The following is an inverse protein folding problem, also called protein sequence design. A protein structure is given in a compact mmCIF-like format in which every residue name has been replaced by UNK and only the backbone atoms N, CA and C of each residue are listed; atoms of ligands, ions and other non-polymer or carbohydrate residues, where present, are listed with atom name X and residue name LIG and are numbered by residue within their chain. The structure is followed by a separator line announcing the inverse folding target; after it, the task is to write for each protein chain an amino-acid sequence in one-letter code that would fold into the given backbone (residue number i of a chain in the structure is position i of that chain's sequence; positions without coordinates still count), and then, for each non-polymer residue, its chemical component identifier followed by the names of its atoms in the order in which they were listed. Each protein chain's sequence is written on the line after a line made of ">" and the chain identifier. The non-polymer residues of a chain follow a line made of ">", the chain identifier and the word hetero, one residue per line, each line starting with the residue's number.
data_IF_984499331062
#
_entry.id   IF_984499331062
#
_cell.length_a   1.000
_cell.length_b   1.000
_cell.length_c   1.000
_cell.angle_alpha   90.00
_cell.angle_beta   90.00
_cell.angle_gamma   90.00
#
_symmetry.space_group_name_H-M   'P 1'
#
loop_
_entity.id
_entity.type
_entity.pdbx_description
1 polymer ?
#
# COMPACT_ATOMS: atom_id res chain seq x y z
N UNK A 1 -41.94 11.85 15.25
CA UNK A 1 -40.99 13.08 15.30
C UNK A 1 -39.72 12.79 14.82
N UNK A 2 -38.93 13.44 13.89
CA UNK A 2 -38.38 12.80 12.85
C UNK A 2 -36.86 12.97 13.75
N UNK A 3 -36.19 11.75 13.64
CA UNK A 3 -34.47 11.27 14.13
C UNK A 3 -34.29 12.71 13.81
N UNK A 4 -32.95 13.18 14.42
CA UNK A 4 -31.62 13.64 14.04
C UNK A 4 -30.61 12.72 13.37
N UNK A 5 -30.14 12.43 12.00
CA UNK A 5 -29.11 11.86 11.79
C UNK A 5 -27.90 12.88 11.70
N UNK A 6 -26.92 11.87 12.48
CA UNK A 6 -25.78 12.58 12.82
C UNK A 6 -24.92 12.34 11.38
N UNK A 7 -24.95 14.27 11.38
CA UNK A 7 -24.35 14.88 10.29
C UNK A 7 -22.78 14.32 9.89
N UNK A 8 -22.87 13.91 8.90
CA UNK A 8 -21.33 12.71 8.31
C UNK A 8 -20.31 13.43 8.57
N UNK A 9 -20.55 15.36 8.29
CA UNK A 9 -19.09 16.18 8.42
C UNK A 9 -18.49 16.09 9.19
N UNK A 10 -18.97 15.47 10.62
CA UNK A 10 -18.25 15.78 11.66
C UNK A 10 -17.52 14.38 11.86
N UNK A 11 -17.65 13.17 11.27
CA UNK A 11 -16.43 12.18 11.96
C UNK A 11 -15.01 12.33 10.89
N UNK A 12 -15.08 13.18 9.91
CA UNK A 12 -13.90 13.41 8.32
C UNK A 12 -12.86 14.51 9.36
N UNK A 13 -13.47 15.60 10.27
CA UNK A 13 -12.72 16.63 11.03
C UNK A 13 -12.29 16.17 12.23
N UNK A 14 -12.53 15.07 12.49
CA UNK A 14 -12.06 14.61 14.14
C UNK A 14 -10.88 14.03 13.85
N UNK A 15 -10.76 13.18 12.66
CA UNK A 15 -9.18 12.82 12.36
C UNK A 15 -7.61 14.37 11.31
N UNK A 16 -8.42 15.12 11.19
CA UNK A 16 -7.66 16.34 10.47
C UNK A 16 -7.12 16.99 12.08
N UNK A 17 -6.08 16.35 13.02
CA UNK A 17 -5.13 16.03 13.89
C UNK A 17 -4.38 16.89 13.31
N UNK A 18 -3.50 18.02 12.80
CA UNK A 18 -2.43 18.28 12.67
C UNK A 18 -1.37 18.12 13.45
N UNK A 19 -0.69 16.67 12.94
CA UNK A 19 0.82 16.51 13.28
C UNK A 19 2.14 17.77 12.38
N UNK A 20 2.22 18.84 13.58
CA UNK A 20 3.03 19.62 12.96
C UNK A 20 4.54 18.30 12.77
N UNK A 21 5.20 18.68 11.60
CA UNK A 21 6.23 18.58 11.97
C UNK A 21 7.48 19.54 12.29
N UNK A 22 8.08 19.39 13.63
CA UNK A 22 8.65 19.74 14.42
C UNK A 22 10.10 19.53 13.37
N UNK A 23 10.74 20.23 12.77
CA UNK A 23 12.31 20.79 12.51
C UNK A 23 13.21 20.87 13.64
N UNK A 24 13.67 19.74 14.51
CA UNK A 24 14.84 19.88 15.31
C UNK A 24 15.94 20.31 14.98
N UNK A 25 16.58 21.34 14.64
CA UNK A 25 17.67 21.91 14.73
C UNK A 25 18.61 21.27 15.71
N UNK A 26 19.81 20.66 15.65
CA UNK A 26 20.74 20.25 16.38
C UNK A 26 21.75 21.67 16.67
N UNK A 27 21.57 21.75 18.53
CA UNK A 27 22.99 22.26 18.87
C UNK A 27 23.82 21.71 19.58
N UNK A 28 25.10 21.07 19.65
CA UNK A 28 25.79 20.53 20.64
C UNK A 28 26.28 21.49 21.47
N UNK A 29 26.53 21.16 22.93
CA UNK A 29 28.29 20.95 23.63
C UNK A 29 27.77 20.75 24.71
N UNK A 30 28.85 19.83 24.98
CA UNK A 30 29.88 19.84 26.48
C UNK A 30 29.93 19.13 27.85
N UNK A 31 30.31 17.93 27.86
CA UNK A 31 31.50 17.65 29.10
C UNK A 31 31.21 17.67 30.38
N UNK A 32 31.16 16.93 31.16
CA UNK A 32 31.59 16.69 32.42
C UNK A 32 31.06 15.12 33.15
N UNK A 33 32.32 14.76 33.75
CA UNK A 33 32.49 13.27 34.25
C UNK A 33 32.33 14.05 35.73
N UNK A 34 31.91 12.71 36.18
CA UNK A 34 32.42 11.88 37.79
C UNK A 34 31.44 11.00 38.45
N UNK A 35 32.03 9.72 38.45
CA UNK A 35 31.87 9.36 39.56
C UNK A 35 31.30 9.55 41.24
N UNK A 36 30.78 7.83 41.52
CA UNK A 36 30.40 7.59 42.88
C UNK A 36 29.25 7.14 43.80
N UNK A 37 29.06 5.57 43.73
CA UNK A 37 29.17 5.42 44.78
C UNK A 37 27.52 4.99 45.74
N UNK A 38 27.77 3.81 46.04
CA UNK A 38 26.74 3.70 47.28
C UNK A 38 25.53 3.26 47.49
N UNK A 39 25.55 1.99 48.02
CA UNK A 39 24.83 1.08 48.60
C UNK A 39 23.86 1.01 49.54
N UNK A 40 22.97 0.36 50.03
CA UNK A 40 22.47 0.27 51.07
C UNK A 40 20.60 0.54 51.07
N UNK A 41 19.78 -0.31 50.58
CA UNK A 41 19.48 -1.84 52.28
C UNK A 41 18.73 -1.16 52.52
N UNK A 42 17.02 -2.05 53.04
CA UNK A 42 15.78 -1.57 53.72
C UNK A 42 14.51 -2.26 53.61
N UNK A 43 14.48 -3.03 54.51
CA UNK A 43 13.18 -4.06 54.64
C UNK A 43 11.97 -3.22 55.30
N UNK A 44 10.81 -3.42 55.00
CA UNK A 44 9.88 -3.50 56.40
C UNK A 44 8.33 -2.93 55.78
N UNK A 45 7.25 -3.45 55.32
CA UNK A 45 6.70 -3.94 56.37
C UNK A 45 5.01 -4.13 56.24
N UNK A 46 4.34 -5.08 56.18
CA UNK A 46 3.00 -4.73 56.32
C UNK A 46 2.03 -3.64 56.50
N UNK A 47 0.76 -3.75 55.91
CA UNK A 47 -0.21 -2.85 56.34
C UNK A 47 -1.67 -3.39 55.80
N UNK A 48 -2.57 -4.24 56.20
CA UNK A 48 -3.93 -4.64 55.85
C UNK A 48 -4.70 -3.57 55.93
N UNK A 49 -6.15 -3.44 55.27
CA UNK A 49 -6.54 -2.26 55.22
C UNK A 49 -7.87 -2.48 54.37
N UNK A 50 -8.96 -3.69 54.56
CA UNK A 50 -10.10 -3.95 54.66
C UNK A 50 -11.31 -2.96 53.89
N UNK A 51 -12.31 -3.58 53.40
CA UNK A 51 -13.81 -3.22 52.89
C UNK A 51 -13.90 -1.70 52.17
N UNK A 52 -15.27 -2.33 51.08
CA UNK A 52 -15.73 -1.29 50.47
C UNK A 52 -16.83 -1.98 49.25
N UNK A 53 -17.75 -2.78 49.66
CA UNK A 53 -18.43 -3.10 48.73
C UNK A 53 -18.96 -2.24 47.78
N UNK A 54 -18.87 -2.17 46.33
CA UNK A 54 -20.01 -1.32 45.86
C UNK A 54 -20.40 -2.26 44.62
N UNK A 55 -21.77 -2.82 44.29
CA UNK A 55 -22.02 -3.54 43.16
C UNK A 55 -23.16 -2.57 42.49
N UNK A 56 -22.60 -3.17 41.00
CA UNK A 56 -23.53 -2.35 40.26
C UNK A 56 -23.35 -3.41 38.67
N UNK A 57 -23.96 -4.19 39.22
CA UNK A 57 -24.39 -5.46 37.66
C UNK A 57 -24.94 -4.22 36.73
N UNK A 58 -24.23 -4.95 35.71
CA UNK A 58 -24.20 -4.04 34.18
C UNK A 58 -24.16 -5.70 33.10
N UNK A 59 -25.47 -6.28 33.35
CA UNK A 59 -25.81 -7.64 32.78
C UNK A 59 -26.18 -7.53 31.31
N UNK A 60 -24.97 -7.56 30.58
CA UNK A 60 -24.98 -7.70 29.03
C UNK A 60 -24.98 -9.30 28.39
N UNK A 61 -26.19 -9.18 28.33
CA UNK A 61 -26.75 -10.53 27.90
C UNK A 61 -26.15 -11.27 26.21
N UNK A 62 -24.99 -11.63 26.54
CA UNK A 62 -24.36 -12.15 25.13
C UNK A 62 -25.97 -13.30 24.91
N UNK A 63 -26.75 -12.82 23.46
CA UNK A 63 -27.69 -13.70 23.20
C UNK A 63 -26.85 -14.72 22.45
N UNK A 64 -26.58 -16.00 22.87
CA UNK A 64 -25.83 -17.11 21.95
C UNK A 64 -27.28 -17.14 20.81
N UNK A 65 -27.30 -16.50 19.59
CA UNK A 65 -28.32 -16.68 18.86
C UNK A 65 -27.61 -18.13 17.83
N UNK A 66 -28.35 -19.01 18.06
CA UNK A 66 -28.33 -20.71 17.07
C UNK A 66 -28.52 -20.26 15.77
N UNK A 67 -27.84 -20.75 15.00
CA UNK A 67 -27.65 -21.09 13.58
C UNK A 67 -29.27 -20.87 13.29
N UNK A 68 -29.06 -19.78 12.48
CA UNK A 68 -29.86 -19.53 11.56
C UNK A 68 -29.06 -18.93 9.90
N UNK A 69 -29.06 -19.79 8.81
CA UNK A 69 -28.15 -19.78 7.75
C UNK A 69 -28.48 -17.65 6.96
N UNK A 70 -26.96 -17.39 7.43
CA UNK A 70 -27.09 -16.48 6.25
C UNK A 70 -27.40 -15.27 6.30
N UNK A 71 -27.72 -14.37 7.16
CA UNK A 71 -28.27 -12.84 7.45
C UNK A 71 -27.39 -11.74 8.31
N UNK A 72 -26.10 -12.28 8.36
CA UNK A 72 -25.15 -11.24 8.65
C UNK A 72 -24.39 -10.47 7.55
N UNK A 73 -23.79 -9.92 8.16
CA UNK A 73 -23.04 -8.83 7.52
C UNK A 73 -21.57 -9.92 7.13
N UNK A 74 -21.03 -9.79 6.07
CA UNK A 74 -19.41 -10.35 5.84
C UNK A 74 -18.16 -9.50 6.52
N UNK A 75 -17.54 -10.16 6.62
CA UNK A 75 -16.05 -9.23 7.70
C UNK A 75 -15.06 -9.25 6.39
N UNK A 76 -14.75 -8.54 6.24
CA UNK A 76 -13.50 -8.37 5.31
C UNK A 76 -11.92 -7.72 6.25
N UNK A 77 -10.69 -8.19 6.04
CA UNK A 77 -9.97 -7.44 6.99
C UNK A 77 -9.24 -6.53 6.29
N UNK A 78 -8.62 -5.17 6.61
CA UNK A 78 -7.71 -4.29 6.46
C UNK A 78 -6.72 -4.36 7.30
N UNK A 79 -4.97 -4.75 6.82
CA UNK A 79 -4.07 -4.87 7.76
C UNK A 79 -3.15 -3.90 7.05
N UNK A 80 -3.70 -2.65 7.22
CA UNK A 80 -2.26 -1.54 6.63
C UNK A 80 -1.68 -0.85 7.63
N UNK A 81 -0.33 -0.25 7.26
CA UNK A 81 0.32 0.85 7.81
C UNK A 81 -0.04 2.57 7.99
N UNK A 82 -1.19 2.69 8.82
CA UNK A 82 -1.91 3.77 9.33
C UNK A 82 -1.02 4.89 9.98
N UNK A 83 0.28 4.84 10.13
CA UNK A 83 1.56 5.12 10.78
C UNK A 83 2.38 5.15 10.24
N UNK A 84 3.24 5.97 10.50
CA UNK A 84 4.78 5.74 9.53
C UNK A 84 4.70 5.79 8.37
N UNK A 85 6.09 5.86 8.03
CA UNK A 85 6.96 6.15 6.42
C UNK A 85 5.82 5.52 5.08
N UNK A 86 5.64 4.61 5.51
CA UNK A 86 3.88 3.46 4.64
C UNK A 86 3.14 3.98 4.78
N UNK A 87 2.37 5.10 6.02
CA UNK A 87 1.42 5.27 6.36
C UNK A 87 0.26 6.24 4.61
N UNK A 88 1.34 7.06 4.10
CA UNK A 88 0.73 7.41 2.98
C UNK A 88 -0.02 6.37 1.92
N UNK A 89 0.18 5.34 1.55
CA UNK A 89 -0.57 4.00 0.71
C UNK A 89 -1.47 3.37 1.90
N UNK A 90 -1.34 3.22 2.76
CA UNK A 90 -2.13 2.78 3.85
C UNK A 90 -3.45 3.27 3.88
N UNK A 91 -3.43 4.74 4.01
CA UNK A 91 -4.58 5.31 4.23
C UNK A 91 -5.13 5.91 2.99
N UNK A 92 -4.60 6.32 2.01
CA UNK A 92 -5.59 6.34 0.46
C UNK A 92 -5.90 5.05 0.18
N UNK A 93 -5.36 3.62 0.38
CA UNK A 93 -5.89 2.02 0.18
C UNK A 93 -6.94 2.38 1.25
N UNK A 94 -7.36 2.32 1.93
CA UNK A 94 -8.20 2.47 2.99
C UNK A 94 -9.50 3.04 3.17
N UNK A 95 -9.54 4.33 2.10
CA UNK A 95 -10.30 5.11 1.63
C UNK A 95 -10.72 4.83 0.51
N UNK A 96 -10.19 3.85 -0.10
CA UNK A 96 -10.61 3.20 -1.59
C UNK A 96 -11.77 2.34 -1.07
N UNK A 97 -11.08 1.55 -0.60
CA UNK A 97 -11.97 0.21 0.02
C UNK A 97 -13.14 0.32 0.61
N UNK A 98 -12.86 1.81 1.97
CA UNK A 98 -14.63 1.79 2.56
C UNK A 98 -15.49 2.09 1.54
N UNK A 99 -14.76 3.37 0.12
CA UNK A 99 -15.63 4.06 -0.93
C UNK A 99 -16.49 2.36 -1.79
N UNK A 100 -15.72 1.90 -1.74
CA UNK A 100 -15.86 0.31 -2.93
C UNK A 100 -16.72 -0.52 -2.20
N UNK A 101 -16.48 -0.71 -0.77
CA UNK A 101 -17.57 -1.44 -0.04
C UNK A 101 -18.75 -0.44 0.29
N UNK A 102 -18.66 0.86 0.54
CA UNK A 102 -19.85 1.75 0.21
C UNK A 102 -20.95 1.57 -0.60
N UNK A 103 -19.93 1.28 -1.63
CA UNK A 103 -20.97 1.35 -2.91
C UNK A 103 -21.88 -0.09 -2.96
N UNK A 104 -21.06 -1.13 -3.00
CA UNK A 104 -21.84 -2.27 -2.87
C UNK A 104 -22.43 -2.39 -1.61
N UNK A 105 -22.79 -2.04 -0.62
CA UNK A 105 -23.73 -2.41 -0.02
C UNK A 105 -24.63 -1.34 0.17
N UNK A 106 -24.90 0.07 -0.87
CA UNK A 106 -25.68 0.71 -1.13
C UNK A 106 -26.37 0.17 -2.19
N UNK A 107 -25.83 -1.16 -3.31
CA UNK A 107 -26.69 -1.38 -4.39
C UNK A 107 -26.67 -2.79 -3.71
N UNK A 108 -26.92 -3.09 -2.44
CA UNK A 108 -27.49 -4.38 -2.13
C UNK A 108 -26.81 -5.55 -1.70
N UNK A 109 -25.62 -5.84 -1.42
CA UNK A 109 -24.72 -6.24 -0.88
C UNK A 109 -24.41 -7.08 -1.51
N UNK A 110 -23.89 -8.15 -0.84
CA UNK A 110 -23.63 -9.70 -1.94
C UNK A 110 -24.24 -10.86 -1.38
N UNK A 111 -24.24 -12.02 -1.97
CA UNK A 111 -25.13 -13.01 -1.33
C UNK A 111 -26.14 -12.91 -0.69
N UNK A 112 -27.35 -12.63 -1.78
CA UNK A 112 -28.64 -12.35 -1.50
C UNK A 112 -28.75 -11.10 -0.44
N UNK A 113 -28.05 -10.14 0.33
CA UNK A 113 -28.04 -8.43 0.39
C UNK A 113 -27.39 -8.82 1.54
N UNK A 114 -26.09 -9.20 1.53
CA UNK A 114 -25.40 -9.32 2.85
C UNK A 114 -24.68 -8.28 2.65
N UNK A 115 -24.00 -7.49 3.42
CA UNK A 115 -23.56 -6.25 3.71
C UNK A 115 -21.97 -6.67 3.93
N UNK A 116 -21.11 -6.39 3.46
CA UNK A 116 -19.78 -6.21 3.52
C UNK A 116 -19.05 -5.37 4.80
N UNK A 117 -18.47 -5.54 5.73
CA UNK A 117 -17.90 -5.33 6.91
C UNK A 117 -16.94 -5.12 7.06
N UNK A 118 -15.80 -3.94 7.04
CA UNK A 118 -14.50 -3.54 7.05
C UNK A 118 -13.88 -4.34 8.39
N UNK A 119 -13.02 -5.10 8.80
CA UNK A 119 -12.71 -4.85 10.31
C UNK A 119 -10.96 -4.27 10.02
N UNK A 120 -10.48 -3.85 10.23
CA UNK A 120 -9.18 -2.61 9.93
C UNK A 120 -8.43 -2.62 11.22
N UNK A 121 -6.96 -2.85 11.16
CA UNK A 121 -6.06 -2.94 12.11
C UNK A 121 -4.83 -2.03 11.54
N UNK A 122 -3.93 -1.34 11.96
CA UNK A 122 -2.91 -0.87 12.03
C UNK A 122 -1.84 -1.80 11.80
N UNK A 123 -0.68 -2.02 11.02
CA UNK A 123 0.56 -3.11 11.17
C UNK A 123 1.65 -2.55 11.68
N UNK A 124 1.13 -1.10 11.68
CA UNK A 124 2.72 -0.23 11.80
C UNK A 124 4.06 -0.57 11.14
N UNK A 125 3.73 -1.18 10.31
CA UNK A 125 4.84 -1.77 8.87
C UNK A 125 5.71 -2.86 9.44
N UNK A 126 5.41 -3.43 10.84
CA UNK A 126 6.01 -4.23 11.23
C UNK A 126 5.42 -6.11 11.10
N UNK A 127 6.04 -6.72 10.33
CA UNK A 127 5.96 -8.23 10.49
C UNK A 127 5.55 -8.61 11.41
N UNK A 128 5.80 -9.06 12.64
CA UNK A 128 5.34 -9.42 13.46
C UNK A 128 4.11 -9.31 14.07
N UNK A 129 3.57 -7.95 14.06
CA UNK A 129 2.27 -7.40 14.71
C UNK A 129 1.29 -7.67 13.22
N UNK A 130 1.78 -7.44 12.20
CA UNK A 130 1.10 -7.70 10.91
C UNK A 130 0.47 -8.92 11.03
N UNK A 131 1.11 -10.21 11.53
CA UNK A 131 1.14 -11.70 11.09
C UNK A 131 0.09 -11.62 12.36
N UNK A 132 0.46 -11.25 14.00
CA UNK A 132 -0.56 -11.07 15.14
C UNK A 132 -2.22 -10.82 14.88
N UNK A 133 -2.11 -9.39 14.02
CA UNK A 133 -3.78 -8.93 13.42
C UNK A 133 -4.33 -10.19 12.79
N UNK A 134 -3.19 -11.29 11.64
CA UNK A 134 -3.93 -11.78 11.02
C UNK A 134 -4.36 -13.12 11.70
N UNK A 135 -3.69 -13.37 12.50
CA UNK A 135 -4.19 -14.69 13.64
C UNK A 135 -5.78 -13.89 14.10
N UNK A 136 -5.54 -12.94 14.51
CA UNK A 136 -6.51 -12.53 15.19
C UNK A 136 -8.19 -12.50 14.21
N UNK A 137 -7.75 -12.21 12.86
CA UNK A 137 -8.57 -12.06 12.06
C UNK A 137 -9.29 -13.40 11.86
N UNK A 138 -8.96 -14.43 12.03
CA UNK A 138 -9.04 -15.78 11.92
C UNK A 138 -9.30 -16.63 13.26
N UNK A 139 -9.17 -15.98 14.16
CA UNK A 139 -9.31 -16.77 15.26
C UNK A 139 -10.88 -16.05 15.85
N UNK A 140 -11.28 -14.41 15.73
CA UNK A 140 -11.96 -13.60 16.60
C UNK A 140 -12.60 -12.92 16.15
N UNK A 141 -12.28 -12.50 14.58
CA UNK A 141 -13.40 -11.70 13.66
C UNK A 141 -13.88 -12.17 12.68
N UNK A 142 -13.62 -13.36 12.47
CA UNK A 142 -14.66 -14.64 11.17
C UNK A 142 -14.60 -13.73 10.13
N UNK A 143 -13.31 -13.41 9.75
CA UNK A 143 -12.36 -12.79 8.18
C UNK A 143 -12.63 -13.58 7.80
N UNK A 144 -13.41 -13.51 6.23
CA UNK A 144 -13.23 -14.51 4.56
C UNK A 144 -12.56 -13.86 4.03
N UNK A 145 -11.46 -12.81 3.72
CA UNK A 145 -10.88 -12.25 3.15
C UNK A 145 -10.02 -11.30 3.67
N UNK A 146 -9.43 -11.13 3.47
CA UNK A 146 -8.24 -9.43 3.81
C UNK A 146 -7.56 -8.91 2.94
N UNK A 147 -7.04 -7.54 2.81
CA UNK A 147 -6.00 -6.90 2.35
C UNK A 147 -5.10 -6.01 2.89
N UNK A 148 -4.08 -5.89 2.21
CA UNK A 148 -2.64 -5.30 2.91
C UNK A 148 -1.40 -6.05 2.13
N UNK A 149 -0.14 -5.67 2.61
CA UNK A 149 0.24 -4.65 3.31
C UNK A 149 1.13 -3.93 2.42
N UNK A 150 1.71 -2.82 2.83
CA UNK A 150 2.61 -2.13 1.93
C UNK A 150 4.24 -2.52 1.69
N UNK A 151 4.69 -2.72 3.21
CA UNK A 151 5.87 -3.29 3.18
C UNK A 151 5.92 -4.71 2.45
N UNK A 152 7.07 -4.57 1.56
CA UNK A 152 7.27 -6.26 1.09
C UNK A 152 7.97 -7.19 2.50
N UNK A 153 8.45 -6.55 3.55
CA UNK A 153 9.01 -7.43 4.26
C UNK A 153 7.84 -8.24 5.00
N UNK A 154 6.75 -7.23 5.45
CA UNK A 154 5.26 -6.91 5.86
C UNK A 154 4.97 -8.53 5.03
N UNK A 155 4.94 -8.15 3.78
CA UNK A 155 3.92 -8.70 2.40
C UNK A 155 4.38 -10.20 2.52
N UNK A 156 5.88 -10.67 2.38
CA UNK A 156 6.50 -11.79 2.68
C UNK A 156 5.90 -12.37 4.02
N UNK A 157 5.83 -11.85 4.90
CA UNK A 157 5.45 -11.99 6.83
C UNK A 157 3.72 -12.85 6.67
N UNK A 158 3.34 -11.91 5.99
CA UNK A 158 1.66 -11.91 5.88
C UNK A 158 0.96 -12.65 5.26
N UNK A 159 1.68 -12.99 3.90
CA UNK A 159 1.19 -14.14 2.69
C UNK A 159 1.61 -15.57 3.11
N UNK A 160 2.75 -15.85 4.23
CA UNK A 160 2.72 -17.22 5.12
C UNK A 160 1.87 -17.33 6.04
N UNK A 161 1.45 -16.23 6.60
CA UNK A 161 0.33 -16.37 7.67
C UNK A 161 -1.19 -16.54 7.11
N UNK A 162 -1.39 -15.97 5.91
CA UNK A 162 -2.43 -16.20 4.99
C UNK A 162 -2.25 -17.47 4.49
N UNK A 163 -1.51 -17.95 4.44
CA UNK A 163 -1.52 -19.78 3.83
C UNK A 163 -1.74 -20.62 4.86
N UNK A 164 -0.83 -20.33 6.32
CA UNK A 164 -1.04 -20.88 7.60
C UNK A 164 -2.72 -21.45 7.91
N UNK A 165 -3.64 -20.45 7.33
CA UNK A 165 -4.88 -19.65 8.22
C UNK A 165 -5.82 -19.74 6.60
N UNK A 166 -5.37 -20.73 5.72
CA UNK A 166 -6.19 -20.26 4.85
C UNK A 166 -7.43 -19.02 4.39
N UNK A 167 -6.87 -18.02 4.28
CA UNK A 167 -7.64 -17.04 4.29
C UNK A 167 -7.57 -15.87 2.91
N UNK A 168 -7.66 -15.58 2.43
CA UNK A 168 -7.43 -15.22 0.84
C UNK A 168 -6.71 -13.85 1.29
N UNK A 169 -5.78 -13.74 0.47
CA UNK A 169 -5.58 -12.14 1.36
C UNK A 169 -5.22 -11.35 -0.30
N UNK A 170 -5.51 -10.08 -0.72
CA UNK A 170 -5.15 -9.22 -1.88
C UNK A 170 -3.90 -8.27 -1.35
N UNK A 171 -3.09 -8.48 -2.09
CA UNK A 171 -1.54 -7.85 -1.66
C UNK A 171 -2.17 -6.50 -2.39
N UNK A 172 -1.65 -5.54 -1.49
CA UNK A 172 -1.52 -4.09 -2.24
C UNK A 172 -0.61 -3.47 -2.85
N UNK A 173 0.59 -3.46 -1.74
CA UNK A 173 2.12 -3.13 -2.50
C UNK A 173 3.37 -3.65 -2.32
N UNK A 174 3.12 -4.59 -1.57
CA UNK A 174 4.38 -5.35 -1.26
C UNK A 174 4.58 -6.26 -2.60
N UNK A 175 5.41 -5.54 -3.00
CA UNK A 175 5.64 -6.14 -4.53
C UNK A 175 7.62 -6.66 -4.96
N UNK A 176 7.62 -7.31 -3.64
CA UNK A 176 9.14 -8.01 -3.99
C UNK A 176 8.82 -9.74 -4.31
N UNK A 177 9.71 -10.25 -5.37
CA UNK A 177 9.13 -11.58 -5.72
C UNK A 177 8.98 -12.74 -4.45
N UNK A 178 9.24 -12.52 -3.34
CA UNK A 178 9.14 -13.39 -2.36
C UNK A 178 8.00 -13.35 -1.67
N UNK A 179 7.02 -12.16 -2.13
CA UNK A 179 5.85 -12.35 -1.69
C UNK A 179 4.64 -12.83 -2.24
N UNK A 180 4.36 -13.65 -3.38
CA UNK A 180 3.75 -14.48 -3.92
C UNK A 180 4.39 -15.23 -4.64
N UNK A 181 4.54 -16.73 -3.83
CA UNK A 181 5.33 -17.75 -4.63
C UNK A 181 4.58 -19.02 -4.83
N UNK A 182 4.94 -20.00 -5.06
CA UNK A 182 3.98 -21.37 -5.16
C UNK A 182 3.38 -22.09 -3.74
N UNK A 183 4.57 -21.54 -3.03
CA UNK A 183 3.74 -21.45 -1.46
C UNK A 183 2.85 -20.74 -0.67
N UNK A 184 2.29 -19.78 -1.15
CA UNK A 184 1.71 -18.43 -0.90
C UNK A 184 0.79 -18.76 -1.50
N UNK A 185 -0.62 -19.91 -1.85
CA UNK A 185 -1.53 -19.94 -2.60
C UNK A 185 -3.05 -19.39 -2.18
N UNK A 186 -2.76 -18.92 -0.94
CA UNK A 186 -4.05 -17.76 -0.56
C UNK A 186 -3.93 -16.50 -0.82
N UNK A 187 -2.70 -15.77 -1.63
CA UNK A 187 -2.43 -14.39 -1.88
C UNK A 187 -2.22 -13.87 -3.25
N UNK A 188 -3.01 -12.80 -3.61
CA UNK A 188 -3.37 -12.33 -4.69
C UNK A 188 -2.91 -10.95 -4.53
N UNK A 189 -2.50 -10.82 -6.25
CA UNK A 189 -1.75 -9.54 -6.18
C UNK A 189 -2.68 -8.27 -6.87
N UNK A 190 -3.02 -7.39 -6.49
CA UNK A 190 -3.81 -6.41 -6.32
C UNK A 190 -3.46 -4.64 -6.81
N UNK A 191 -2.30 -4.60 -6.41
CA UNK A 191 -2.21 -3.01 -6.23
C UNK A 191 -0.26 -3.01 -7.10
N UNK A 192 0.90 -2.85 -6.79
CA UNK A 192 1.93 -2.67 -7.07
C UNK A 192 2.60 -4.05 -7.93
N UNK A 193 2.91 -3.76 -9.27
CA UNK A 193 3.26 -4.78 -10.08
C UNK A 193 4.35 -5.70 -8.93
N UNK A 194 4.75 -6.95 -9.02
CA UNK A 194 6.11 -7.43 -8.81
C UNK A 194 7.16 -6.66 -9.28
N UNK A 195 8.56 -6.85 -9.15
CA UNK A 195 9.41 -5.78 -9.04
C UNK A 195 10.55 -6.62 -10.53
N UNK A 196 10.58 -7.72 -11.05
CA UNK A 196 10.92 -8.09 -12.40
C UNK A 196 10.12 -8.20 -13.07
N UNK A 197 9.07 -7.82 -13.29
CA UNK A 197 7.87 -6.98 -14.26
C UNK A 197 8.37 -6.18 -14.30
N UNK A 198 8.38 -4.83 -12.98
CA UNK A 198 8.72 -3.74 -12.78
C UNK A 198 9.94 -3.21 -13.91
N UNK A 199 10.76 -4.23 -13.21
CA UNK A 199 12.38 -4.14 -13.90
C UNK A 199 12.25 -4.20 -15.43
N UNK A 200 11.41 -4.75 -15.84
CA UNK A 200 11.06 -5.32 -17.60
C UNK A 200 10.66 -4.09 -18.04
N UNK A 201 9.20 -3.29 -17.36
CA UNK A 201 8.61 -2.51 -17.80
C UNK A 201 9.73 -0.92 -17.63
N UNK A 202 10.68 -0.86 -16.71
CA UNK A 202 11.70 -0.04 -17.18
C UNK A 202 12.56 -0.41 -17.91
N UNK A 203 12.79 -1.18 -18.33
CA UNK A 203 13.82 -1.49 -19.24
C UNK A 203 13.21 -0.96 -21.01
N UNK A 204 11.95 -1.58 -21.00
CA UNK A 204 11.24 -0.84 -22.02
C UNK A 204 11.03 0.44 -22.42
N UNK A 205 11.25 0.85 -20.86
CA UNK A 205 10.77 2.53 -21.00
C UNK A 205 12.49 3.11 -21.78
N UNK A 206 13.34 2.55 -21.22
CA UNK A 206 15.08 3.19 -21.73
C UNK A 206 14.95 2.64 -22.77
N UNK A 207 14.64 1.48 -23.53
CA UNK A 207 15.05 1.15 -24.64
C UNK A 207 13.90 2.15 -26.15
N UNK A 208 12.44 2.18 -25.49
CA UNK A 208 11.69 3.43 -26.32
C UNK A 208 11.95 4.83 -26.45
N UNK A 209 12.58 4.88 -25.09
CA UNK A 209 13.34 6.45 -25.25
C UNK A 209 14.91 6.49 -26.24
N UNK A 210 15.63 5.37 -26.33
CA UNK A 210 16.96 4.97 -26.46
C UNK A 210 17.82 5.34 -25.66
N UNK A 211 17.87 5.06 -24.42
CA UNK A 211 18.37 5.15 -23.47
C UNK A 211 19.84 4.69 -23.61
N UNK A 212 20.87 5.41 -23.49
CA UNK A 212 21.93 4.37 -23.12
C UNK A 212 22.65 4.65 -21.36
N UNK A 213 22.47 5.50 -21.14
CA UNK A 213 22.81 5.71 -19.30
C UNK A 213 22.34 5.86 -18.13
N UNK A 214 21.86 4.62 -18.24
CA UNK A 214 20.94 4.51 -16.97
C UNK A 214 21.71 4.02 -15.77
N UNK A 215 21.29 4.91 -14.39
CA UNK A 215 21.73 4.55 -13.38
C UNK A 215 20.56 4.05 -12.33
N UNK A 216 20.85 3.51 -11.07
CA UNK A 216 20.41 2.51 -10.31
C UNK A 216 20.86 3.32 -8.61
N UNK A 217 19.73 3.35 -7.93
CA UNK A 217 20.33 3.74 -6.46
C UNK A 217 19.01 3.10 -5.79
N UNK A 218 19.33 1.83 -5.38
CA UNK A 218 18.42 0.88 -4.83
C UNK A 218 18.47 0.77 -3.14
N UNK A 219 17.67 0.59 -2.19
CA UNK A 219 17.46 0.51 -0.91
C UNK A 219 17.90 -1.64 -0.82
N UNK A 220 18.34 -1.58 0.75
CA UNK A 220 18.39 -2.69 0.82
C UNK A 220 17.98 -3.54 1.93
N UNK A 221 16.52 -3.76 0.98
CA UNK A 221 15.29 -4.31 1.94
C UNK A 221 14.98 -5.37 0.83
N UNK A 222 13.86 -5.86 0.94
CA UNK A 222 13.42 -7.03 0.10
C UNK A 222 12.69 -6.69 -1.46
N UNK A 223 12.19 -5.55 -1.63
CA UNK A 223 11.50 -4.80 -2.90
C UNK A 223 13.01 -4.43 -2.96
N UNK A 224 14.03 -3.30 -2.80
CA UNK A 224 15.18 -3.38 -3.51
C UNK A 224 15.82 -4.03 -4.16
N UNK A 225 16.12 -5.33 -3.01
CA UNK A 225 16.77 -6.77 -3.70
C UNK A 225 16.09 -7.28 -5.13
N UNK A 226 15.21 -7.46 -5.21
CA UNK A 226 14.50 -7.67 -6.12
C UNK A 226 14.47 -6.77 -7.40
N UNK A 227 14.19 -5.65 -7.20
CA UNK A 227 14.55 -4.48 -8.19
C UNK A 227 16.04 -4.62 -8.89
N UNK A 228 16.62 -4.54 -7.81
CA UNK A 228 18.36 -5.14 -8.31
C UNK A 228 18.44 -6.16 -9.34
N UNK A 229 17.94 -7.41 -8.99
CA UNK A 229 18.30 -8.66 -9.42
C UNK A 229 17.33 -8.44 -10.87
N UNK A 230 15.88 -7.74 -11.14
CA UNK A 230 15.24 -7.24 -12.19
C UNK A 230 16.03 -6.71 -13.07
N UNK A 231 16.70 -5.32 -12.68
CA UNK A 231 17.80 -4.67 -13.57
C UNK A 231 18.75 -5.55 -13.80
N UNK A 232 19.29 -6.34 -13.42
CA UNK A 232 20.76 -7.12 -13.57
C UNK A 232 20.07 -7.96 -14.74
N UNK A 233 18.64 -8.41 -14.75
CA UNK A 233 18.37 -9.81 -16.16
C UNK A 233 17.85 -9.39 -16.94
N UNK A 234 17.39 -7.78 -16.85
CA UNK A 234 16.55 -7.04 -17.86
C UNK A 234 16.83 -6.07 -18.57
N UNK A 235 17.59 -5.59 -17.94
CA UNK A 235 18.36 -4.31 -18.93
C UNK A 235 19.42 -4.91 -20.46
N UNK A 236 19.30 -4.41 -21.21
CA UNK A 236 20.71 -4.94 -22.45
C UNK A 236 21.54 -4.16 -21.97
N UNK A 237 21.86 -3.03 -21.66
CA UNK A 237 22.34 -2.24 -21.03
C UNK A 237 23.29 -1.91 -19.75
N UNK A 238 24.83 -1.16 -19.19
CA UNK A 238 25.16 -1.11 -18.49
C UNK A 238 24.15 -0.27 -17.71
N UNK A 239 23.88 -0.85 -16.51
CA UNK A 239 22.91 -0.17 -15.54
C UNK A 239 23.85 -0.25 -14.26
N UNK A 240 24.82 1.44 -13.93
CA UNK A 240 25.13 1.59 -12.61
C UNK A 240 24.30 1.58 -11.27
N UNK A 241 24.28 0.50 -10.43
CA UNK A 241 23.46 0.01 -9.54
C UNK A 241 24.56 0.54 -7.70
N UNK A 242 23.82 0.67 -7.35
CA UNK A 242 24.21 1.16 -6.16
C UNK A 242 23.20 1.23 -5.06
N UNK A 243 23.59 -0.10 -3.77
CA UNK A 243 22.69 0.00 -2.82
C UNK A 243 22.94 0.31 -1.44
N UNK A 244 21.67 1.12 -1.25
CA UNK A 244 22.09 1.85 0.22
C UNK A 244 20.98 1.08 0.99
N UNK A 245 21.97 1.45 2.73
CA UNK A 245 21.22 1.02 3.31
C UNK A 245 19.70 1.34 4.11
N UNK A 246 19.06 0.44 4.57
CA UNK A 246 17.47 0.88 5.17
C UNK A 246 17.05 2.45 5.80
N UNK A 247 18.03 2.65 6.72
CA UNK A 247 18.17 4.17 7.37
C UNK A 247 18.87 5.50 6.39
N UNK A 248 19.37 5.17 5.50
CA UNK A 248 19.92 5.72 5.24
C UNK A 248 18.70 6.89 4.32
N UNK A 249 19.22 8.58 4.90
CA UNK A 249 17.97 9.75 4.35
C UNK A 249 18.87 10.67 3.60
N UNK A 250 20.51 10.61 3.66
CA UNK A 250 21.32 11.84 3.10
C UNK A 250 22.14 11.27 1.63
N UNK A 251 21.59 10.96 0.64
CA UNK A 251 21.81 10.48 -0.59
C UNK A 251 23.05 10.99 -1.71
N UNK A 252 23.47 11.91 -0.43
CA UNK A 252 24.53 13.06 -1.71
C UNK A 252 25.25 12.49 -2.33
N UNK A 253 26.07 11.06 -1.63
CA UNK A 253 27.81 10.51 -1.96
C UNK A 253 27.50 9.66 -3.06
N UNK A 254 26.08 9.24 -3.09
CA UNK A 254 25.32 7.89 -3.79
C UNK A 254 24.87 8.61 -5.14
N UNK A 255 24.37 10.38 -5.46
CA UNK A 255 24.11 11.04 -6.40
C UNK A 255 25.63 11.46 -7.72
N UNK A 256 26.25 11.91 -6.32
CA UNK A 256 27.57 12.36 -6.74
C UNK A 256 28.31 11.18 -7.95
N UNK A 257 28.16 10.13 -7.47
CA UNK A 257 28.51 8.85 -8.33
C UNK A 257 27.84 8.68 -9.66
N UNK A 258 26.37 9.30 -9.42
CA UNK A 258 25.93 8.99 -10.96
C UNK A 258 26.22 10.26 -12.11
N UNK A 259 26.69 9.34 -13.11
CA UNK A 259 26.86 9.98 -14.34
C UNK A 259 26.49 11.41 -14.15
N UNK A 260 27.09 11.84 -15.11
CA UNK A 260 26.34 13.75 -15.16
C UNK A 260 25.59 13.75 -16.66
N UNK A 261 25.88 12.98 -17.67
CA UNK A 261 25.46 12.55 -18.94
C UNK A 261 23.96 11.55 -18.39
N UNK A 262 23.66 10.88 -17.70
CA UNK A 262 22.35 10.19 -16.98
C UNK A 262 21.44 10.76 -17.63
N UNK A 263 20.73 10.02 -18.24
CA UNK A 263 18.88 9.92 -19.16
C UNK A 263 17.74 9.70 -18.10
N UNK A 264 18.41 8.18 -17.43
CA UNK A 264 17.29 7.93 -16.53
C UNK A 264 18.07 7.00 -15.43
N UNK A 265 16.97 7.85 -14.14
CA UNK A 265 17.65 7.41 -12.59
C UNK A 265 16.78 6.23 -12.13
N UNK A 266 17.09 4.87 -11.72
CA UNK A 266 15.46 4.16 -10.97
C UNK A 266 16.21 4.55 -9.42
N UNK A 267 15.69 5.46 -9.11
CA UNK A 267 15.49 5.53 -7.62
C UNK A 267 14.50 5.29 -6.60
N UNK A 268 14.50 3.72 -6.38
CA UNK A 268 14.36 2.78 -5.31
C UNK A 268 14.50 2.68 -4.05
N UNK A 269 15.05 3.89 -3.58
CA UNK A 269 15.02 4.04 -2.12
C UNK A 269 14.37 3.58 -0.82
N UNK A 270 14.26 3.16 0.38
CA UNK A 270 13.57 2.60 1.60
C UNK A 270 12.40 4.00 1.60
N UNK A 271 11.21 4.02 1.69
CA UNK A 271 10.50 4.90 1.76
C UNK A 271 11.37 6.12 3.42
N UNK A 272 10.77 7.42 2.95
CA UNK A 272 10.96 8.31 1.66
C UNK A 272 12.46 8.51 0.91
N UNK A 273 13.23 7.20 0.80
CA UNK A 273 14.51 7.39 0.07
C UNK A 273 14.18 7.89 -0.93
N UNK A 274 13.03 7.09 -1.78
CA UNK A 274 13.30 8.04 -3.56
C UNK A 274 12.85 8.75 -4.13
N UNK A 275 12.34 10.22 -2.97
CA UNK A 275 11.99 11.08 -3.02
C UNK A 275 13.06 12.19 -2.76
N UNK A 276 14.09 11.63 -2.06
CA UNK A 276 14.79 12.27 -0.86
C UNK A 276 16.28 11.66 -2.19
N UNK A 277 16.18 11.12 -2.90
CA UNK A 277 16.87 10.98 -4.12
C UNK A 277 16.93 11.76 -5.03
N UNK A 278 15.46 11.65 -5.36
CA UNK A 278 15.02 12.93 -6.96
C UNK A 278 15.13 14.01 -6.20
N UNK A 279 15.24 14.81 -5.37
CA UNK A 279 15.65 15.75 -4.69
C UNK A 279 16.51 16.14 -4.76
N UNK A 280 17.96 15.08 -4.19
CA UNK A 280 19.34 15.49 -4.50
C UNK A 280 19.91 15.23 -5.72
N UNK A 281 19.29 14.79 -6.18
CA UNK A 281 19.86 14.28 -7.83
C UNK A 281 19.22 16.01 -8.25
N UNK A 282 18.36 16.69 -7.99
CA UNK A 282 17.62 18.03 -8.64
C UNK A 282 19.05 19.11 -8.23
N UNK A 283 19.50 18.94 -6.68
CA UNK A 283 20.02 19.66 -6.24
C UNK A 283 21.75 19.80 -6.26
N UNK A 284 21.96 18.62 -6.99
CA UNK A 284 23.59 18.55 -7.39
C UNK A 284 23.80 18.34 -8.44
N UNK A 285 22.75 18.94 -9.45
CA UNK A 285 22.77 19.44 -10.72
C UNK A 285 22.63 18.58 -11.52
N UNK A 286 22.55 17.08 -10.95
CA UNK A 286 21.83 15.80 -12.22
C UNK A 286 20.63 15.55 -12.56
N UNK A 287 20.20 16.29 -13.79
CA UNK A 287 18.76 16.05 -14.66
C UNK A 287 18.68 15.00 -15.11
N UNK A 288 18.78 14.10 -14.82
CA UNK A 288 17.79 13.36 -15.76
C UNK A 288 16.34 12.99 -16.48
N UNK A 289 16.54 12.80 -17.86
CA UNK A 289 14.75 13.03 -18.24
C UNK A 289 14.33 12.64 -17.66
N UNK A 290 13.83 11.12 -17.01
CA UNK A 290 13.22 10.33 -16.17
C UNK A 290 14.04 10.07 -14.86
N UNK A 291 13.07 10.22 -13.90
CA UNK A 291 13.36 9.43 -12.48
C UNK A 291 12.44 8.36 -12.11
N UNK A 292 12.63 7.28 -12.29
CA UNK A 292 11.86 6.30 -11.60
C UNK A 292 11.60 5.18 -10.47
N UNK A 293 10.63 5.15 -10.11
CA UNK A 293 10.93 4.39 -8.62
C UNK A 293 9.67 3.78 -8.11
N UNK A 294 9.08 3.12 -7.08
CA UNK A 294 8.08 2.73 -6.24
C UNK A 294 6.68 3.96 -6.58
N UNK A 295 5.95 3.76 -6.77
CA UNK A 295 4.92 4.61 -7.04
C UNK A 295 4.76 5.20 -5.44
N UNK A 296 4.27 6.29 -5.44
CA UNK A 296 3.57 7.30 -4.57
C UNK A 296 2.51 8.08 -4.66
N UNK A 297 1.63 8.20 -3.60
CA UNK A 297 0.02 9.18 -3.56
C UNK A 297 0.90 10.47 -4.19
N UNK A 298 -0.15 11.23 -5.07
CA UNK A 298 0.64 12.25 -5.56
C UNK A 298 0.98 13.59 -4.72
N UNK A 299 0.30 13.41 -3.58
CA UNK A 299 0.37 14.59 -2.71
C UNK A 299 1.63 14.72 -1.67
N UNK A 300 1.66 13.27 -1.64
CA UNK A 300 3.49 13.45 -1.14
C UNK A 300 4.73 13.38 -2.03
N UNK A 301 4.66 13.22 -3.29
CA UNK A 301 5.54 13.78 -4.66
C UNK A 301 4.86 15.23 -4.60
N UNK A 302 4.38 15.81 -4.18
CA UNK A 302 4.27 17.17 -4.34
C UNK A 302 4.76 18.23 -3.09
N UNK A 303 4.43 17.35 -1.64
CA UNK A 303 5.09 17.99 -0.85
C UNK A 303 6.10 17.57 -0.62
N UNK A 304 6.53 16.68 -0.75
CA UNK A 304 8.65 16.19 -1.29
C UNK A 304 9.10 16.96 -1.83
N UNK A 305 8.63 17.60 -3.22
CA UNK A 305 9.50 17.50 -4.21
C UNK A 305 9.48 18.95 -4.85
N UNK A 306 7.84 19.64 -4.31
CA UNK A 306 7.53 20.87 -4.87
C UNK A 306 7.52 21.29 -5.83
N UNK A 307 8.04 22.63 -6.50
CA UNK A 307 8.24 22.89 -7.77
C UNK A 307 9.05 21.48 -8.95
N UNK A 308 9.29 20.97 -8.31
CA UNK A 308 10.21 19.64 -8.94
C UNK A 308 9.17 18.32 -8.83
N UNK A 309 7.87 17.91 -8.89
CA UNK A 309 7.31 17.67 -8.53
C UNK A 309 6.23 16.90 -9.93
N UNK A 310 6.33 17.90 -11.38
CA UNK A 310 6.94 17.50 -12.14
C UNK A 310 7.63 17.65 -13.67
N UNK A 311 8.24 17.20 -12.63
CA UNK A 311 9.93 17.31 -13.29
C UNK A 311 10.90 15.76 -13.88
N UNK A 312 9.52 14.67 -14.72
CA UNK A 312 10.48 13.94 -14.80
C UNK A 312 10.42 12.76 -14.02
N UNK A 313 9.78 13.27 -12.39
CA UNK A 313 9.41 12.05 -11.73
C UNK A 313 8.30 11.20 -12.35
N UNK A 314 8.65 9.67 -12.67
CA UNK A 314 7.64 8.83 -13.09
C UNK A 314 6.63 8.36 -11.99
N UNK A 315 5.11 7.73 -11.65
CA UNK A 315 4.50 6.79 -11.39
C UNK A 315 4.46 5.26 -12.21
N UNK A 316 4.68 4.60 -11.41
CA UNK A 316 4.31 3.40 -12.34
C UNK A 316 3.34 2.85 -11.83
N UNK A 317 1.71 2.67 -12.56
CA UNK A 317 0.55 2.29 -11.55
C UNK A 317 0.11 1.29 -12.88
N UNK A 318 -0.88 0.12 -12.00
CA UNK A 318 -2.08 -0.82 -13.13
C UNK A 318 -2.85 -0.37 -13.71
N UNK A 319 -3.62 0.55 -12.54
CA UNK A 319 -5.14 1.74 -12.58
C UNK A 319 -4.45 2.78 -13.99
N UNK A 320 -5.98 2.52 -14.94
CA UNK A 320 -5.77 3.78 -15.94
C UNK A 320 -6.59 4.66 -15.67
N UNK A 321 -5.62 5.38 -15.29
CA UNK A 321 -6.05 7.00 -14.96
C UNK A 321 -6.87 8.02 -16.16
N UNK A 322 -6.79 7.30 -17.27
CA UNK A 322 -7.39 7.85 -18.66
C UNK A 322 -7.94 7.29 -19.31
N UNK A 323 -8.69 6.57 -18.68
CA UNK A 323 -10.40 5.52 -18.90
C UNK A 323 -11.33 6.59 -18.47
N UNK A 324 -12.44 6.14 -19.07
CA UNK A 324 -14.34 6.88 -18.85
C UNK A 324 -14.60 6.13 -17.43
N UNK A 325 -14.14 5.02 -17.03
CA UNK A 325 -14.44 4.34 -15.94
C UNK A 325 -13.60 4.55 -14.76
N UNK A 326 -12.99 5.03 -14.72
CA UNK A 326 -11.39 5.46 -13.75
C UNK A 326 -12.26 7.52 -13.59
N UNK A 327 -12.42 7.63 -14.61
CA UNK A 327 -13.01 9.21 -14.39
C UNK A 327 -14.45 9.72 -13.23
N UNK A 328 -15.38 8.36 -13.79
CA UNK A 328 -16.61 8.28 -13.46
C UNK A 328 -16.49 7.34 -11.68
N UNK A 329 -15.63 6.76 -11.60
CA UNK A 329 -15.72 6.78 -10.37
C UNK A 329 -14.77 7.26 -9.32
N UNK A 330 -13.47 8.55 -9.99
CA UNK A 330 -13.01 9.78 -9.50
C UNK A 330 -14.03 10.56 -9.01
N UNK A 331 -15.09 10.58 -9.75
CA UNK A 331 -16.15 12.03 -9.82
C UNK A 331 -16.78 11.83 -8.94
N UNK A 332 -17.61 10.42 -8.30
CA UNK A 332 -18.27 9.37 -7.16
C UNK A 332 -17.49 9.71 -5.88
N UNK A 333 -15.99 9.47 -5.77
CA UNK A 333 -15.38 9.64 -5.00
C UNK A 333 -15.22 11.14 -4.12
N UNK A 334 -15.16 11.92 -5.32
CA UNK A 334 -15.13 13.07 -4.73
C UNK A 334 -16.05 13.87 -4.70
N UNK A 335 -16.79 13.49 -4.98
CA UNK A 335 -18.68 14.00 -4.63
C UNK A 335 -18.36 13.14 -2.97
N UNK A 336 -18.25 12.21 -2.51
CA UNK A 336 -18.67 11.52 -1.62
C UNK A 336 -17.37 11.75 -0.42
N UNK A 337 -16.48 12.49 -0.53
CA UNK A 337 -15.48 12.08 -0.21
C UNK A 337 -14.63 13.92 -0.31
N UNK A 338 -14.04 14.34 0.75
CA UNK A 338 -13.56 16.16 0.64
C UNK A 338 -11.93 15.17 0.34
N UNK A 339 -11.94 14.69 -0.86
CA UNK A 339 -10.11 13.95 -0.76
C UNK A 339 -10.27 14.09 -2.72
N UNK A 340 -8.88 13.31 -3.33
CA UNK A 340 -8.98 12.84 -4.87
C UNK A 340 -8.63 11.93 -4.37
N UNK A 341 -9.28 11.29 -5.75
CA UNK A 341 -9.54 9.51 -6.02
C UNK A 341 -8.06 9.68 -6.96
N UNK A 342 -7.18 9.02 -6.23
CA UNK A 342 -5.65 8.73 -6.91
C UNK A 342 -5.63 7.36 -7.56
N UNK A 343 -4.01 6.74 -8.04
CA UNK A 343 -4.50 5.51 -8.74
C UNK A 343 -4.08 4.36 -7.28
N UNK A 344 -3.33 4.87 -6.15
CA UNK A 344 -3.43 4.39 -5.25
C UNK A 344 -4.50 4.05 -4.02
N UNK A 345 -5.68 4.93 -4.69
CA UNK A 345 -7.26 4.98 -4.28
C UNK A 345 -7.75 4.14 -4.90
N UNK A 346 -7.62 3.80 -5.89
CA UNK A 346 -8.49 3.13 -7.15
C UNK A 346 -7.63 1.85 -6.97
N UNK A 347 -6.68 1.21 -5.85
CA UNK A 347 -6.19 0.08 -5.53
C UNK A 347 -7.42 -0.52 -4.88
N UNK A 348 -7.41 0.30 -3.62
CA UNK A 348 -8.51 -0.01 -2.31
C UNK A 348 -9.91 -0.19 -2.94
N UNK A 349 -10.63 0.97 -3.68
CA UNK A 349 -11.83 0.50 -4.48
C UNK A 349 -12.00 -0.86 -5.56
N UNK A 350 -11.04 -1.53 -5.83
CA UNK A 350 -10.63 -2.26 -7.09
C UNK A 350 -10.29 -3.54 -6.17
N UNK A 351 -9.78 -3.34 -5.16
CA UNK A 351 -9.79 -4.61 -4.41
C UNK A 351 -10.94 -5.02 -3.41
N UNK A 352 -12.07 -4.21 -3.31
CA UNK A 352 -13.70 -4.12 -2.82
C UNK A 352 -13.95 -4.68 -3.54
N UNK A 353 -14.55 -4.56 -5.13
CA UNK A 353 -15.10 -4.97 -6.16
C UNK A 353 -14.74 -6.15 -6.34
N UNK A 354 -13.41 -6.06 -6.73
CA UNK A 354 -12.69 -8.11 -6.53
C UNK A 354 -13.01 -8.79 -5.46
N UNK A 355 -13.08 -8.35 -4.16
CA UNK A 355 -13.39 -9.10 -3.19
C UNK A 355 -14.92 -9.92 -3.50
N UNK A 356 -15.62 -8.67 -3.69
CA UNK A 356 -17.18 -8.86 -3.97
C UNK A 356 -17.39 -9.95 -4.72
N UNK A 357 -16.51 -9.63 -5.93
CA UNK A 357 -17.07 -10.36 -7.02
C UNK A 357 -16.64 -11.93 -6.97
N UNK A 358 -15.32 -12.15 -5.99
CA UNK A 358 -14.88 -13.37 -5.60
C UNK A 358 -16.09 -14.15 -4.50
N UNK A 359 -16.43 -13.35 -3.50
CA UNK A 359 -17.19 -13.91 -2.62
C UNK A 359 -18.58 -14.54 -3.61
N UNK A 360 -18.95 -14.00 -4.78
CA UNK A 360 -20.50 -13.73 -5.30
C UNK A 360 -20.24 -15.04 -6.42
N UNK A 361 -19.05 -15.34 -6.62
CA UNK A 361 -18.61 -16.25 -7.95
C UNK A 361 -18.60 -17.71 -6.94
N UNK A 362 -17.90 -17.62 -5.73
CA UNK A 362 -18.01 -18.98 -4.52
C UNK A 362 -19.26 -18.73 -4.28
N UNK A 363 -20.29 -18.13 -3.74
CA UNK A 363 -21.33 -18.47 -3.62
C UNK A 363 -21.73 -18.49 -2.38
N UNK A 364 -20.89 -18.44 -1.48
CA UNK A 364 -20.50 -18.62 -0.13
C UNK A 364 -19.45 -17.49 0.50
N UNK A 365 -19.84 -17.41 2.11
CA UNK A 365 -18.50 -16.82 2.55
C UNK A 365 -17.66 -17.96 2.89
N UNK A 366 -16.69 -18.46 2.60
CA UNK A 366 -15.74 -19.54 2.91
C UNK A 366 -14.64 -19.35 2.71
N UNK A 367 -13.58 -18.83 3.21
CA UNK A 367 -11.79 -18.49 2.41
C UNK A 367 -11.42 -19.86 1.43
N UNK A 368 -11.62 -20.99 1.31
CA UNK A 368 -11.31 -21.66 0.59
C UNK A 368 -11.88 -21.43 -0.53
N UNK A 369 -13.66 -21.28 -0.71
CA UNK A 369 -14.64 -21.37 -1.66
C UNK A 369 -13.79 -19.94 -2.14
N UNK A 370 -13.62 -18.64 -1.75
CA UNK A 370 -13.17 -17.46 -2.73
C UNK A 370 -12.10 -17.62 -2.42
N UNK A 371 -10.51 -18.35 -2.18
CA UNK A 371 -9.69 -18.57 -2.95
C UNK A 371 -9.83 -19.18 -4.52
N UNK A 372 -10.41 -19.88 -4.09
CA UNK A 372 -10.68 -20.98 -5.70
C UNK A 372 -11.21 -19.96 -6.83
N UNK A 373 -12.53 -18.78 -6.15
CA UNK A 373 -13.03 -18.67 -7.28
C UNK A 373 -12.52 -17.13 -7.52
N UNK A 374 -11.46 -16.57 -6.73
CA UNK A 374 -10.15 -15.58 -7.13
C UNK A 374 -9.35 -16.20 -8.15
N UNK A 375 -8.97 -17.74 -8.24
CA UNK A 375 -7.64 -18.01 -8.77
C UNK A 375 -8.18 -18.27 -10.47
N UNK A 376 -10.19 -18.64 -10.25
CA UNK A 376 -10.10 -18.51 -11.28
C UNK A 376 -11.17 -17.63 -12.12
N UNK A 377 -10.81 -16.17 -11.81
CA UNK A 377 -11.51 -14.63 -11.93
C UNK A 377 -10.41 -14.35 -13.49
N UNK A 378 -11.53 -13.33 -13.62
CA UNK A 378 -11.51 -12.78 -15.14
C UNK A 378 -12.38 -11.74 -14.87
N UNK A 379 -11.72 -10.46 -14.12
CA UNK A 379 -12.37 -9.31 -13.59
C UNK A 379 -11.92 -7.63 -14.16
N UNK A 380 -13.12 -7.37 -15.26
CA UNK A 380 -12.59 -5.89 -15.81
C UNK A 380 -12.89 -4.79 -14.18
N UNK A 381 -12.04 -3.98 -14.63
CA UNK A 381 -12.00 -3.18 -13.55
C UNK A 381 -11.39 -1.82 -13.92
N UNK A 382 -10.97 -0.63 -13.22
CA UNK A 382 -10.03 0.52 -13.51
C UNK A 382 -8.81 0.41 -13.60
N UNK A 383 -8.58 -1.31 -13.89
CA UNK A 383 -7.16 -1.72 -14.77
C UNK A 383 -6.71 -1.49 -15.77
N UNK A 384 -5.38 -0.93 -16.52
CA UNK A 384 -5.35 -1.24 -18.32
C UNK A 384 -5.91 -2.64 -18.94
N UNK A 385 -5.68 -3.78 -18.55
CA UNK A 385 -5.66 -4.69 -18.69
C UNK A 385 -7.31 -5.51 -17.12
N UNK A 386 -8.27 -6.59 -17.83
CA UNK A 386 -8.60 -7.10 -17.10
C UNK A 386 -7.64 -7.73 -15.49
N UNK A 387 -7.64 -7.89 -14.26
CA UNK A 387 -7.24 -9.03 -13.37
C UNK A 387 -8.10 -10.17 -13.52
N UNK A 388 -6.63 -11.32 -13.84
CA UNK A 388 -6.47 -12.20 -14.48
C UNK A 388 -5.13 -12.96 -13.31
N UNK A 389 -5.05 -14.35 -12.90
CA UNK A 389 -4.25 -14.95 -12.43
C UNK A 389 -3.33 -15.79 -12.57
N UNK A 390 -1.85 -16.02 -12.81
CA UNK A 390 -1.42 -16.62 -12.34
C UNK A 390 -1.97 -17.89 -11.92
N UNK A 391 -1.27 -19.22 -11.58
CA UNK A 391 -1.32 -20.43 -10.77
C UNK A 391 -0.64 -19.92 -9.44
N UNK A 392 0.00 -18.67 -9.34
CA UNK A 392 0.90 -18.57 -8.24
C UNK A 392 0.29 -17.66 -7.50
N UNK A 393 -0.82 -16.74 -8.40
CA UNK A 393 -1.58 -15.84 -7.99
C UNK A 393 -0.73 -14.73 -8.33
N UNK A 394 0.43 -14.28 -9.12
CA UNK A 394 0.17 -13.03 -9.57
C UNK A 394 -0.11 -12.77 -10.92
N UNK A 395 -0.43 -11.52 -11.10
CA UNK A 395 -1.13 -10.99 -12.29
C UNK A 395 -0.39 -10.93 -13.61
N UNK A 396 -1.73 -11.94 -14.12
CA UNK A 396 -1.19 -12.41 -15.61
C UNK A 396 -1.62 -11.19 -16.63
N UNK A 397 -0.80 -11.05 -17.45
CA UNK A 397 -0.92 -10.11 -18.79
C UNK A 397 -0.68 -8.70 -18.26
N UNK A 398 -0.57 -8.28 -17.07
CA UNK A 398 -0.52 -6.84 -16.46
C UNK A 398 -0.07 -6.10 -17.30
N UNK A 399 -0.92 -4.68 -17.83
CA UNK A 399 0.12 -3.35 -18.27
C UNK A 399 0.22 -2.53 -16.99
N UNK A 400 1.61 -2.35 -17.43
CA UNK A 400 2.05 -0.93 -16.42
C UNK A 400 2.49 0.64 -17.03
N UNK A 401 1.79 1.60 -16.82
CA UNK A 401 1.34 2.55 -16.78
C UNK A 401 2.84 3.60 -16.24
N UNK A 402 3.62 4.34 -17.12
CA UNK A 402 4.58 5.41 -16.55
C UNK A 402 3.81 6.78 -16.48
N UNK A 403 3.80 7.34 -15.43
CA UNK A 403 2.84 8.96 -16.04
C UNK A 403 3.63 9.68 -15.08
N UNK A 404 4.17 10.79 -15.69
CA UNK A 404 4.43 12.31 -14.73
C UNK A 404 3.03 12.97 -14.07
N UNK A 405 3.23 13.80 -13.26
CA UNK A 405 2.27 14.97 -12.84
C UNK A 405 2.64 16.13 -13.73
N UNK A 406 0.88 16.21 -14.39
CA UNK A 406 0.76 17.67 -14.79
C UNK A 406 0.08 18.42 -13.86
N UNK A 407 0.17 19.96 -14.21
CA UNK A 407 -0.49 20.82 -13.64
C UNK A 407 -2.03 20.74 -14.47
N UNK A 408 -2.06 20.54 -15.17
CA UNK A 408 -3.47 20.71 -16.02
C UNK A 408 -4.36 19.08 -15.73
N UNK A 409 -4.99 19.37 -14.70
CA UNK A 409 -5.80 18.74 -13.78
C UNK A 409 -6.90 18.78 -14.31
N UNK A 410 -7.89 17.26 -14.72
CA UNK A 410 -9.16 17.55 -15.01
C UNK A 410 -10.35 17.88 -14.19
N UNK A 411 -11.38 17.67 -14.68
CA UNK A 411 -12.26 19.16 -14.13
C UNK A 411 -13.46 18.27 -12.96
N UNK A 412 -13.03 16.81 -12.72
CA UNK A 412 -13.32 16.38 -11.47
C UNK A 412 -12.75 15.54 -10.29
N UNK A 413 -11.68 16.88 -10.54
CA UNK A 413 -10.41 17.03 -8.86
C UNK A 413 -11.24 18.51 -8.43
N UNK A 414 -11.66 18.41 -7.55
CA UNK A 414 -12.27 19.94 -7.26
C UNK A 414 -11.03 21.22 -7.02
N UNK A 415 -9.87 20.38 -6.47
CA UNK A 415 -9.18 21.29 -5.89
C UNK A 415 -8.13 21.60 -7.49
N UNK A 416 -8.36 20.63 -8.44
CA UNK A 416 -7.45 20.92 -9.90
C UNK A 416 -6.08 21.50 -10.10
N UNK A 417 -5.31 20.63 -9.10
CA UNK A 417 -4.20 20.87 -8.73
C UNK A 417 -2.83 19.86 -8.90
N UNK A 418 -3.46 18.55 -10.26
CA UNK A 418 -2.92 17.85 -10.78
C UNK A 418 -3.48 16.53 -11.51
N UNK A 419 -2.78 16.09 -12.78
CA UNK A 419 -3.72 14.91 -13.13
C UNK A 419 -2.01 13.80 -13.87
N UNK A 420 -2.60 13.21 -14.46
CA UNK A 420 -1.84 12.30 -14.93
C UNK A 420 -1.16 12.38 -16.53
N UNK A 421 0.10 12.70 -16.91
CA UNK A 421 0.54 12.64 -18.57
C UNK A 421 1.19 11.27 -18.65
N UNK A 422 0.82 10.53 -19.90
CA UNK A 422 1.38 9.25 -19.82
C UNK A 422 2.51 9.19 -20.57
N UNK A 423 3.57 9.16 -19.63
CA UNK A 423 4.80 9.14 -20.39
C UNK A 423 5.07 7.35 -21.40
N UNK A 424 4.84 6.14 -20.67
CA UNK A 424 5.34 5.12 -21.41
C UNK A 424 4.11 3.49 -20.70
N UNK A 425 3.73 2.87 -21.79
CA UNK A 425 2.42 1.99 -21.46
C UNK A 425 3.48 0.72 -22.07
N UNK A 426 3.56 -0.21 -21.18
CA UNK A 426 3.82 -1.47 -21.70
C UNK A 426 2.85 -2.53 -22.57
N UNK A 427 3.41 -3.22 -23.84
CA UNK A 427 2.99 -4.10 -23.98
C UNK A 427 2.26 -5.14 -22.63
N UNK A 428 1.11 -6.08 -22.40
CA UNK A 428 0.94 -6.76 -21.66
C UNK A 428 2.00 -7.82 -21.19
N UNK A 429 2.72 -7.57 -20.28
CA UNK A 429 3.36 -8.27 -19.53
C UNK A 429 3.48 -9.85 -18.64
N UNK A 430 3.69 -10.82 -18.98
CA UNK A 430 3.45 -12.21 -18.29
C UNK A 430 3.40 -12.27 -16.36
N UNK A 431 2.97 -12.64 -15.98
CA UNK A 431 3.47 -13.32 -14.58
C UNK A 431 4.90 -13.68 -14.44
N UNK A 432 5.47 -13.54 -13.30
CA UNK A 432 6.34 -14.30 -12.69
C UNK A 432 6.23 -15.58 -12.66
N UNK A 433 7.40 -15.82 -13.68
CA UNK A 433 7.86 -17.64 -13.65
C UNK A 433 8.22 -18.03 -12.30
N UNK A 434 7.17 -18.97 -11.84
CA UNK A 434 7.56 -19.78 -10.23
C UNK A 434 8.48 -20.72 -9.87
N UNK A 435 9.52 -20.14 -10.92
CA UNK A 435 10.99 -21.07 -10.70
C UNK A 435 12.40 -19.70 -11.07
N UNK A 436 12.07 -18.75 -11.03
CA UNK A 436 12.65 -17.38 -10.75
C UNK A 436 12.46 -16.59 -9.24
#
# INVERSE_FOLDING_TARGET
>A
MPQKGVDRRTFLKATGGTAGLGLIAGCSSGGGSSDDGGDSGGDGDSGDGDSGDGDSGGDTTMTSGSDDGGSGAINIGSVQPLAGNFAPWGQVHSAGLAFGVQEINDNGGVLDGRELNIVEANSESDPAEAASIFERFAEQDDIVAATGPVSSDVGIRTSRTAQELGIPMFMHMAGSNDTITPETQHTFRVGLAPATPTAQAQAGLAADRGYENVAAIVGDYAWGRSIQSGIEENFDIDVEIQVAPVSQSDFSSYVRQVPEDVEMVIASGHPPGSLSITQQLYELGRNPEVVTGPSFPPNVIRSALGENANRGFTHVHLSDPYSDEFAAVAERFAEANDAQFNTHTAYGYVTAQLMAQAIENAGEADPQAITEATRAIEFDTLFANPIQYADSGELENQIQLYSSLSLDAPSYYSDGDYSYEELYRTDPLPAIDADQ
#
